data_IF_507669578191
#
_entry.id   IF_507669578191
#
_cell.length_a   1.000
_cell.length_b   1.000
_cell.length_c   1.000
_cell.angle_alpha   90.00
_cell.angle_beta   90.00
_cell.angle_gamma   90.00
#
_symmetry.space_group_name_H-M   'P 1'
#
loop_
_entity.id
_entity.type
_entity.pdbx_description
1 polymer ?
#
# COMPACT_ATOMS: atom_id res chain seq x y z
N UNK A 1 -9.53 27.33 -10.81
CA UNK A 1 -9.71 25.72 -10.56
C UNK A 1 -9.22 25.99 -9.18
N UNK A 2 -9.81 25.56 -8.05
CA UNK A 2 -9.28 25.13 -6.92
C UNK A 2 -7.99 24.20 -7.21
N UNK A 3 -6.99 24.45 -6.18
CA UNK A 3 -5.31 24.02 -6.27
C UNK A 3 -5.61 22.54 -5.61
N UNK A 4 -5.22 21.39 -6.81
CA UNK A 4 -5.25 19.87 -5.80
C UNK A 4 -5.15 19.43 -4.37
N UNK A 5 -5.68 18.82 -4.09
CA UNK A 5 -5.83 18.70 -2.69
C UNK A 5 -6.31 19.89 -1.58
N UNK A 6 -6.78 20.47 -2.02
CA UNK A 6 -7.93 21.50 -0.98
C UNK A 6 -9.68 20.86 -1.11
N UNK A 7 -9.76 20.79 0.10
CA UNK A 7 -11.29 20.29 0.14
C UNK A 7 -12.41 21.30 -0.21
N UNK A 8 -13.16 20.64 -1.24
CA UNK A 8 -14.33 21.85 -1.82
C UNK A 8 -15.17 22.18 -0.70
N UNK A 9 -15.28 23.49 -0.69
CA UNK A 9 -15.89 24.35 0.13
C UNK A 9 -17.34 23.75 0.27
N UNK A 10 -18.37 23.68 1.37
CA UNK A 10 -19.18 23.23 1.37
C UNK A 10 -20.60 24.08 0.68
N UNK A 11 -20.54 24.93 0.07
CA UNK A 11 -21.64 25.94 -0.92
C UNK A 11 -21.15 25.57 -2.28
N UNK A 12 -19.98 25.05 -2.51
CA UNK A 12 -19.84 25.03 -4.24
C UNK A 12 -19.44 23.80 -4.53
N UNK A 13 -19.28 22.25 -3.99
CA UNK A 13 -19.24 21.40 -3.97
C UNK A 13 -18.19 20.94 -5.42
N UNK A 14 -18.03 19.63 -5.51
CA UNK A 14 -17.28 19.18 -6.87
C UNK A 14 -18.28 19.39 -7.97
N UNK A 15 -17.67 19.83 -9.31
CA UNK A 15 -18.30 20.08 -10.42
C UNK A 15 -19.26 18.35 -10.98
N UNK A 16 -20.23 18.53 -11.56
CA UNK A 16 -20.92 17.22 -11.62
C UNK A 16 -20.19 16.40 -12.22
N UNK A 17 -19.19 16.70 -12.79
CA UNK A 17 -18.78 15.48 -13.78
C UNK A 17 -17.04 15.16 -13.12
N UNK A 18 -16.34 15.70 -12.16
CA UNK A 18 -15.36 15.34 -11.26
C UNK A 18 -15.55 14.07 -10.62
N UNK A 19 -16.71 13.34 -10.51
CA UNK A 19 -16.29 12.19 -10.02
C UNK A 19 -16.28 11.16 -10.96
N UNK A 20 -16.67 11.47 -12.16
CA UNK A 20 -16.63 10.98 -13.56
C UNK A 20 -14.79 11.05 -13.90
N UNK A 21 -14.33 11.53 -13.41
CA UNK A 21 -12.91 12.28 -13.97
C UNK A 21 -12.27 12.13 -13.15
N UNK A 22 -10.91 11.60 -13.77
CA UNK A 22 -9.41 11.18 -13.34
C UNK A 22 -8.15 12.25 -14.07
N UNK A 23 -7.96 13.32 -13.72
CA UNK A 23 -6.96 13.97 -14.32
C UNK A 23 -5.74 14.34 -13.25
N UNK A 24 -4.65 14.33 -13.61
CA UNK A 24 -3.66 13.94 -13.24
C UNK A 24 -3.15 13.29 -11.87
N UNK A 25 -3.56 11.87 -12.28
CA UNK A 25 -2.79 10.45 -12.22
C UNK A 25 -1.21 10.52 -11.48
N UNK A 26 -0.35 11.25 -12.26
CA UNK A 26 0.52 11.27 -11.72
C UNK A 26 1.09 11.95 -10.34
N UNK A 27 0.02 12.55 -9.58
CA UNK A 27 0.04 13.24 -8.03
C UNK A 27 0.60 11.82 -7.09
N UNK A 28 -0.14 10.95 -7.86
CA UNK A 28 0.10 9.59 -7.00
C UNK A 28 1.51 8.89 -7.04
N UNK A 29 2.29 8.91 -8.08
CA UNK A 29 3.33 8.75 -8.42
C UNK A 29 4.24 8.34 -7.08
N UNK A 30 4.34 9.34 -5.93
CA UNK A 30 5.15 9.11 -4.77
C UNK A 30 4.96 7.73 -3.83
N UNK A 31 3.70 7.61 -4.01
CA UNK A 31 3.33 6.13 -3.62
C UNK A 31 3.95 4.73 -3.60
N UNK A 32 4.44 4.96 -4.59
CA UNK A 32 5.02 3.76 -5.43
C UNK A 32 6.47 3.41 -4.70
N UNK A 33 6.97 4.95 -4.48
CA UNK A 33 8.65 5.08 -3.70
C UNK A 33 8.06 4.73 -2.28
N UNK A 34 7.21 5.24 -1.60
CA UNK A 34 6.68 4.94 -0.17
C UNK A 34 6.52 3.16 -0.21
N UNK A 35 5.71 2.18 -0.64
CA UNK A 35 5.49 0.97 -0.80
C UNK A 35 7.15 0.32 -0.64
N UNK A 36 7.81 1.01 -1.70
CA UNK A 36 9.06 0.61 -1.91
C UNK A 36 9.90 0.98 -0.56
N UNK A 37 10.06 1.46 -0.03
CA UNK A 37 10.62 2.14 1.00
C UNK A 37 9.66 1.02 2.22
N UNK A 38 8.37 1.26 2.60
CA UNK A 38 7.74 0.16 3.36
C UNK A 38 8.52 -1.45 3.42
N UNK A 39 8.88 -1.63 2.69
CA UNK A 39 8.94 -3.34 1.54
C UNK A 39 10.37 -3.47 2.35
N UNK A 40 11.27 -2.69 2.00
CA UNK A 40 12.45 -2.79 2.30
C UNK A 40 12.91 -2.22 3.85
N UNK A 41 11.82 -1.82 4.42
CA UNK A 41 11.95 -1.56 5.76
C UNK A 41 11.39 -2.78 6.98
N UNK A 42 10.19 -3.24 6.27
CA UNK A 42 9.83 -4.87 6.93
C UNK A 42 11.24 -6.04 6.84
N UNK A 43 11.06 -5.93 5.43
CA UNK A 43 12.31 -6.79 5.06
C UNK A 43 13.01 -6.83 5.68
N UNK A 44 13.94 -5.63 6.44
CA UNK A 44 14.93 -5.27 7.57
C UNK A 44 14.49 -5.23 8.74
N UNK A 45 13.32 -5.16 9.26
CA UNK A 45 12.91 -5.45 10.85
C UNK A 45 11.61 -6.70 11.15
N UNK A 46 11.49 -7.47 10.14
CA UNK A 46 11.23 -8.58 10.16
C UNK A 46 11.61 -9.98 9.68
N UNK A 47 10.98 -11.00 10.48
CA UNK A 47 11.40 -12.49 10.07
C UNK A 47 10.58 -13.03 8.35
N UNK A 48 11.44 -12.24 7.69
CA UNK A 48 10.35 -12.57 6.36
C UNK A 48 11.67 -12.46 5.09
N UNK A 49 10.83 -13.10 4.21
CA UNK A 49 11.42 -13.06 2.89
C UNK A 49 10.68 -12.42 1.93
N UNK A 50 11.48 -11.37 0.98
CA UNK A 50 11.17 -10.37 -0.52
C UNK A 50 10.74 -11.56 -1.42
N UNK A 51 9.48 -11.66 -2.34
CA UNK A 51 9.18 -12.72 -3.15
C UNK A 51 8.34 -11.80 -4.28
N UNK A 52 9.27 -11.39 -5.38
CA UNK A 52 8.65 -10.77 -6.24
C UNK A 52 7.51 -11.45 -7.55
N UNK A 53 6.71 -10.49 -7.78
CA UNK A 53 5.41 -11.25 -8.57
C UNK A 53 4.04 -11.64 -7.61
N UNK A 54 3.35 -11.75 -8.40
CA UNK A 54 2.06 -12.18 -8.10
C UNK A 54 2.14 -13.61 -7.49
N UNK A 55 0.83 -13.81 -6.37
CA UNK A 55 0.43 -15.14 -5.57
C UNK A 55 0.11 -15.62 -6.19
N UNK A 56 0.49 -17.16 -7.21
CA UNK A 56 -0.09 -17.99 -8.14
C UNK A 56 -0.90 -18.91 -7.30
N UNK A 57 -1.26 -18.66 -5.72
CA UNK A 57 -2.22 -19.19 -5.33
C UNK A 57 -3.58 -18.31 -5.08
N UNK A 58 -3.38 -16.72 -5.03
CA UNK A 58 -4.16 -15.62 -4.50
C UNK A 58 -4.84 -15.37 -6.52
N UNK A 59 -6.01 -14.81 -5.75
CA UNK A 59 -6.93 -14.04 -7.28
C UNK A 59 -6.21 -13.70 -8.28
N UNK A 60 -6.06 -13.36 -9.22
CA UNK A 60 -5.02 -13.26 -10.71
C UNK A 60 -4.77 -11.88 -10.40
N UNK A 61 -3.37 -10.71 -10.30
CA UNK A 61 -3.38 -9.90 -9.77
C UNK A 61 -4.12 -8.75 -10.87
N UNK A 62 -4.46 -7.65 -10.07
CA UNK A 62 -4.85 -6.25 -10.84
C UNK A 62 -4.98 -6.31 -11.43
N UNK A 63 -5.87 -5.97 -12.47
CA UNK A 63 -5.49 -6.07 -14.33
C UNK A 63 -4.71 -5.07 -14.50
N UNK A 64 -4.57 -3.60 -13.57
CA UNK A 64 -3.35 -2.70 -13.98
C UNK A 64 -2.25 -2.66 -13.06
N UNK A 65 -2.10 -3.91 -12.33
CA UNK A 65 -0.83 -4.30 -11.79
C UNK A 65 0.69 -4.43 -12.73
N UNK A 66 1.18 -3.82 -12.13
CA UNK A 66 2.59 -3.43 -13.00
C UNK A 66 4.07 -4.18 -12.34
N UNK A 67 3.91 -4.49 -10.95
CA UNK A 67 4.71 -5.08 -10.42
C UNK A 67 3.75 -5.16 -8.96
N UNK A 68 4.24 -6.80 -8.53
CA UNK A 68 3.97 -7.15 -6.85
C UNK A 68 4.92 -7.31 -6.16
N UNK A 69 5.06 -7.12 -4.74
CA UNK A 69 6.06 -7.90 -3.90
C UNK A 69 5.04 -8.79 -2.83
N UNK A 70 5.53 -9.84 -2.42
CA UNK A 70 5.47 -10.44 -1.07
C UNK A 70 5.87 -10.67 -0.16
N UNK A 71 5.95 -10.49 1.15
CA UNK A 71 6.93 -10.44 2.43
C UNK A 71 6.01 -11.64 3.19
N UNK A 72 6.85 -12.61 2.85
CA UNK A 72 6.61 -14.32 3.39
C UNK A 72 7.20 -14.42 4.86
N UNK A 73 6.99 -14.93 5.85
CA UNK A 73 7.31 -15.42 6.84
C UNK A 73 8.56 -16.62 6.29
N UNK A 74 9.66 -16.42 6.88
CA UNK A 74 10.69 -17.52 7.09
C UNK A 74 10.50 -18.91 8.02
N UNK A 75 9.70 -18.51 8.57
CA UNK A 75 9.27 -20.03 9.38
C UNK A 75 8.44 -20.92 8.63
N UNK A 76 7.87 -20.02 7.82
CA UNK A 76 6.42 -20.30 6.54
C UNK A 76 5.23 -20.28 7.50
N UNK A 77 4.92 -20.25 8.85
CA UNK A 77 4.20 -19.69 10.33
C UNK A 77 3.86 -18.57 10.16
N UNK A 78 2.54 -18.11 9.21
CA UNK A 78 2.52 -16.68 9.60
C UNK A 78 1.44 -16.48 8.00
N UNK A 79 0.85 -15.08 8.23
CA UNK A 79 0.75 -14.35 7.08
C UNK A 79 1.33 -13.79 6.23
N UNK A 80 1.16 -13.90 4.94
CA UNK A 80 1.97 -13.48 3.81
C UNK A 80 0.97 -11.90 3.99
N UNK A 81 2.06 -11.01 3.41
CA UNK A 81 1.95 -9.49 3.36
C UNK A 81 2.11 -9.80 2.09
N UNK A 82 1.33 -8.78 0.59
CA UNK A 82 1.62 -8.34 -0.38
C UNK A 82 0.71 -7.06 -0.81
N UNK A 83 1.76 -6.14 -1.52
CA UNK A 83 1.70 -5.17 -2.36
C UNK A 83 1.56 -5.35 -3.62
N UNK A 84 0.67 -4.49 -4.70
CA UNK A 84 1.06 -4.21 -5.68
C UNK A 84 1.02 -2.82 -5.70
N UNK A 85 1.94 -2.70 -7.10
CA UNK A 85 1.77 -1.53 -7.64
C UNK A 85 0.96 -1.38 -9.08
N UNK A 86 0.28 -0.76 -9.38
CA UNK A 86 -0.93 -0.23 -10.29
C UNK A 86 0.19 0.57 -11.02
N UNK A 87 -0.81 0.88 -12.67
CA UNK A 87 -0.29 1.97 -13.49
C UNK A 87 -1.19 3.24 -13.35
N UNK A 88 -2.22 3.46 -12.29
CA UNK A 88 -2.76 4.85 -12.16
C UNK A 88 -2.35 4.54 -10.53
N UNK A 89 -1.10 5.45 -10.83
CA UNK A 89 0.11 5.40 -9.81
C UNK A 89 -0.27 4.78 -7.93
N UNK A 90 -0.83 3.94 -7.98
CA UNK A 90 -1.39 3.47 -6.66
C UNK A 90 -0.92 2.53 -6.17
N UNK A 91 -0.86 1.99 -4.71
CA UNK A 91 -0.76 0.50 -4.36
C UNK A 91 -2.19 -0.48 -3.76
N UNK A 92 -2.04 -1.46 -3.70
CA UNK A 92 -3.17 -2.88 -2.77
C UNK A 92 -2.50 -3.21 -2.63
N UNK A 93 -2.83 -3.33 -1.16
CA UNK A 93 -2.09 -4.30 0.02
C UNK A 93 -3.16 -5.62 -0.32
N UNK A 94 -3.12 -6.65 -0.03
CA UNK A 94 -3.14 -7.58 0.48
C UNK A 94 -2.69 -8.26 1.72
N UNK A 95 -3.94 -8.55 2.55
CA UNK A 95 -3.55 -8.94 4.40
C UNK A 95 -3.62 -9.83 4.71
N UNK A 96 -4.48 -10.57 3.42
CA UNK A 96 -5.11 -11.96 3.94
C UNK A 96 -6.43 -11.27 3.93
N UNK A 97 -7.08 -10.60 3.96
CA UNK A 97 -8.43 -9.79 3.81
C UNK A 97 -9.28 -10.53 2.68
N UNK A 98 -10.19 -10.75 2.40
CA UNK A 98 -10.82 -10.70 0.95
C UNK A 98 -10.77 -10.22 -0.18
N UNK A 99 -10.68 -8.49 -0.22
CA UNK A 99 -10.51 -7.94 -0.81
C UNK A 99 -8.81 -6.85 -0.16
N UNK A 100 -8.26 -6.41 -1.46
CA UNK A 100 -7.54 -5.48 -1.14
C UNK A 100 -7.37 -4.28 -0.99
N UNK A 101 -6.96 -3.83 0.10
CA UNK A 101 -7.75 -2.48 0.11
C UNK A 101 -6.29 -1.39 -0.61
N UNK A 102 -6.48 -0.60 -1.00
CA UNK A 102 -6.29 0.32 -2.13
C UNK A 102 -6.12 1.83 -2.03
N UNK A 103 -4.82 2.04 -2.44
CA UNK A 103 -4.59 3.53 -1.94
C UNK A 103 -3.91 4.33 -3.09
N UNK A 104 -4.30 5.39 -3.42
CA UNK A 104 -5.39 5.81 -3.27
C UNK A 104 -7.30 4.89 -3.35
N UNK A 105 -7.92 4.74 -2.37
CA UNK A 105 -9.41 4.11 -2.53
C UNK A 105 -10.11 5.06 -3.84
N UNK A 106 -9.77 6.25 -4.07
CA UNK A 106 -10.57 7.08 -5.38
C UNK A 106 -9.71 7.91 -5.97
N UNK A 107 -9.45 7.71 -7.62
CA UNK A 107 -8.93 8.78 -8.59
C UNK A 107 -9.10 9.72 -8.72
N UNK A 108 -10.12 9.70 -8.27
CA UNK A 108 -11.06 11.24 -9.04
C UNK A 108 -11.07 12.38 -8.70
N UNK A 109 -11.56 13.51 -9.32
CA UNK A 109 -10.74 14.82 -9.13
C UNK A 109 -12.00 15.42 -8.21
N UNK A 110 -13.02 14.46 -7.47
CA UNK A 110 -13.96 14.93 -6.45
C UNK A 110 -13.58 14.64 -5.69
N UNK A 111 -12.95 13.68 -5.43
CA UNK A 111 -12.38 13.16 -4.17
C UNK A 111 -10.88 14.41 -3.64
N UNK A 112 -9.97 14.69 -4.73
CA UNK A 112 -9.04 15.79 -4.37
C UNK A 112 -8.25 15.22 -3.41
N UNK A 113 -8.04 14.01 -3.23
CA UNK A 113 -6.89 13.48 -2.23
C UNK A 113 -5.21 13.94 -3.03
N UNK A 114 -4.69 14.61 -1.56
CA UNK A 114 -3.40 14.49 -1.44
C UNK A 114 -2.74 13.69 -1.38
N UNK A 115 -2.00 12.89 -2.25
CA UNK A 115 -0.77 12.16 -2.13
C UNK A 115 -0.15 11.91 -0.65
N UNK A 116 0.35 12.75 0.35
CA UNK A 116 0.53 13.17 1.39
C UNK A 116 -0.53 11.98 2.80
N UNK A 117 -1.53 12.46 2.37
CA UNK A 117 -2.71 11.66 3.05
C UNK A 117 -2.52 10.32 2.79
N UNK A 118 -2.73 9.99 1.73
CA UNK A 118 -3.04 8.57 1.30
C UNK A 118 -1.73 7.92 1.49
N UNK A 119 -0.45 8.57 1.47
CA UNK A 119 0.57 7.79 1.98
C UNK A 119 0.99 7.60 3.72
N UNK A 120 0.11 8.37 3.98
CA UNK A 120 0.12 8.17 5.77
C UNK A 120 -0.42 7.26 6.05
N UNK A 121 -1.79 7.04 5.27
CA UNK A 121 -3.00 5.80 5.17
C UNK A 121 -2.40 4.58 5.26
N UNK A 122 -1.54 4.51 3.62
CA UNK A 122 -0.75 3.41 2.95
C UNK A 122 -0.16 2.92 4.27
N UNK A 123 1.23 3.53 4.94
CA UNK A 123 2.28 3.42 6.14
C UNK A 123 1.57 2.91 7.05
N UNK A 124 0.14 3.50 7.81
CA UNK A 124 -0.53 2.74 8.75
C UNK A 124 -1.33 1.65 9.03
N UNK A 125 -2.02 1.31 7.29
CA UNK A 125 -2.35 -0.15 7.46
C UNK A 125 -1.22 -0.78 6.68
N UNK A 126 0.07 -1.02 6.22
CA UNK A 126 0.92 -1.53 6.19
C UNK A 126 2.02 -2.30 7.74
N UNK A 127 1.92 -1.18 8.38
CA UNK A 127 2.47 -1.26 9.63
C UNK A 127 1.56 -2.17 10.45
N UNK A 128 0.21 -1.41 10.98
CA UNK A 128 -1.02 -2.27 11.40
C UNK A 128 -0.90 -3.96 11.15
N UNK A 129 -0.66 -4.12 9.48
CA UNK A 129 -0.32 -5.31 9.33
C UNK A 129 0.62 -5.96 9.15
N UNK A 130 1.45 -5.32 9.56
CA UNK A 130 3.20 -5.81 9.64
C UNK A 130 3.10 -6.67 11.18
N UNK A 131 1.99 -5.80 12.19
CA UNK A 131 1.92 -6.22 13.54
C UNK A 131 1.73 -7.42 13.61
N UNK A 132 0.94 -8.44 12.83
CA UNK A 132 0.69 -10.28 12.68
C UNK A 132 2.26 -10.69 12.11
N UNK A 133 3.08 -10.05 11.39
CA UNK A 133 4.28 -10.53 11.12
C UNK A 133 5.20 -10.99 12.44
N UNK A 134 5.94 -12.08 12.26
CA UNK A 134 7.23 -12.60 13.51
C UNK A 134 8.40 -11.68 13.54
N UNK A 135 7.78 -11.22 14.89
CA UNK A 135 9.60 -10.27 15.66
C UNK A 135 10.78 -10.68 14.69
N UNK A 136 11.46 -10.05 14.51
CA UNK A 136 13.37 -9.93 14.23
C UNK A 136 13.50 -11.11 15.43
N UNK A 137 14.30 -11.81 15.34
CA UNK A 137 14.93 -12.46 15.91
C UNK A 137 15.89 -12.12 17.05
N UNK A 138 15.65 -12.21 18.50
CA UNK A 138 16.57 -10.69 19.58
C UNK A 138 17.67 -11.24 19.52
N UNK A 139 18.62 -10.50 19.04
CA UNK A 139 19.59 -10.52 19.24
C UNK A 139 20.64 -11.42 20.66
N UNK A 140 20.75 -12.25 20.22
CA UNK A 140 21.05 -12.97 21.38
C UNK A 140 20.84 -12.74 23.01
N UNK A 141 19.95 -13.53 23.20
CA UNK A 141 19.88 -14.21 24.54
C UNK A 141 21.03 -14.75 24.93
N UNK A 142 22.37 -14.47 25.35
CA UNK A 142 23.74 -14.92 25.72
C UNK A 142 23.30 -16.21 26.66
N UNK A 143 24.12 -17.66 26.65
CA UNK A 143 24.45 -18.45 26.90
C UNK A 143 24.80 -18.33 28.27
N UNK A 144 24.40 -17.92 29.22
CA UNK A 144 24.24 -18.10 30.66
C UNK A 144 24.51 -19.58 31.40
N UNK A 145 25.86 -20.05 30.98
CA UNK A 145 26.86 -21.41 31.73
C UNK A 145 26.63 -21.02 32.96
#
# INVERSE_FOLDING_TARGET
GVPYGSRWGVADGPPEDACSRTSHPERFAPLHAVADALVAHLAATHEVTTVEGADPMLADPHPDAVRSVRLVPRDGTGRTLELEWTSFPGVLLHSGRRMAEAFPPCGCDACDDRWEDVADSLEEAVLLAAGQLPPPPEPFGELVH
#
